data_IF_032516368221
#
_entry.id   IF_032516368221
#
_cell.length_a   1.000
_cell.length_b   1.000
_cell.length_c   1.000
_cell.angle_alpha   90.00
_cell.angle_beta   90.00
_cell.angle_gamma   90.00
#
_symmetry.space_group_name_H-M   'P 1'
#
loop_
_entity.id
_entity.type
_entity.pdbx_description
1 polymer ?
#
# COMPACT_ATOMS: atom_id res chain seq x y z
N UNK A 1 -4.82 33.72 -19.60
CA UNK A 1 -4.03 33.06 -18.31
C UNK A 1 -5.30 32.37 -17.53
N UNK A 2 -6.03 31.70 -17.65
CA UNK A 2 -6.85 30.80 -17.09
C UNK A 2 -6.53 30.30 -15.79
N UNK A 3 -6.98 30.79 -14.74
CA UNK A 3 -6.40 29.86 -13.01
C UNK A 3 -7.88 29.18 -13.03
N UNK A 4 -7.19 27.47 -13.88
CA UNK A 4 -8.72 26.56 -13.52
C UNK A 4 -8.10 26.08 -11.96
N UNK A 5 -9.18 26.95 -11.41
CA UNK A 5 -10.05 26.53 -10.00
C UNK A 5 -10.16 24.99 -9.78
N UNK A 6 -9.42 24.07 -9.49
CA UNK A 6 -9.22 22.82 -9.35
C UNK A 6 -10.22 22.53 -7.96
N UNK A 7 -11.57 22.23 -8.16
CA UNK A 7 -12.52 22.50 -6.82
C UNK A 7 -12.26 20.74 -6.38
N UNK A 8 -11.22 20.89 -5.35
CA UNK A 8 -11.35 19.26 -4.67
C UNK A 8 -12.38 19.67 -3.70
N UNK A 9 -13.36 18.40 -4.11
CA UNK A 9 -14.85 18.02 -3.48
C UNK A 9 -14.19 17.04 -2.53
N UNK A 10 -13.48 17.02 -1.79
CA UNK A 10 -13.35 15.80 -0.98
C UNK A 10 -14.06 16.29 0.71
N UNK A 11 -15.39 15.53 0.62
CA UNK A 11 -16.20 16.11 1.92
C UNK A 11 -15.29 16.00 2.96
N UNK A 12 -14.81 17.02 3.18
CA UNK A 12 -14.21 17.94 4.58
C UNK A 12 -15.62 17.90 5.49
N UNK A 13 -15.38 17.24 6.30
CA UNK A 13 -15.84 17.27 8.15
C UNK A 13 -14.94 17.85 8.70
N UNK A 14 -15.03 18.47 9.03
CA UNK A 14 -14.04 19.39 9.90
C UNK A 14 -14.37 18.85 11.37
N UNK A 15 -13.37 18.15 12.45
CA UNK A 15 -13.40 18.22 13.63
C UNK A 15 -12.69 18.04 14.14
N UNK A 16 -12.80 19.34 14.91
CA UNK A 16 -11.64 19.98 15.75
C UNK A 16 -11.75 18.88 17.14
N UNK A 17 -10.47 18.55 17.01
CA UNK A 17 -9.41 17.69 17.96
C UNK A 17 -10.99 17.37 19.49
N UNK A 18 -10.25 16.07 19.96
CA UNK A 18 -9.97 15.95 20.81
C UNK A 18 -9.28 13.94 20.94
N UNK A 19 -8.05 13.73 21.82
CA UNK A 19 -7.16 12.88 22.04
C UNK A 19 -8.05 11.55 22.61
N UNK A 20 -8.15 10.55 22.17
CA UNK A 20 -8.15 9.41 22.83
C UNK A 20 -8.71 8.29 22.27
N UNK A 21 -7.81 6.98 22.73
CA UNK A 21 -8.63 5.28 22.82
C UNK A 21 -8.29 4.79 21.24
N UNK A 22 -7.51 4.18 20.92
CA UNK A 22 -7.43 2.87 20.99
C UNK A 22 -7.86 2.16 19.46
N UNK A 23 -7.06 1.91 18.57
CA UNK A 23 -7.57 0.87 17.14
C UNK A 23 -5.88 0.61 16.29
N UNK A 24 -5.81 -0.10 16.80
CA UNK A 24 -5.02 -1.03 15.72
C UNK A 24 -5.74 -0.94 14.85
N UNK A 25 -4.80 -0.40 13.14
CA UNK A 25 -4.83 -0.83 11.94
C UNK A 25 -2.93 -0.55 11.60
N UNK A 26 -2.11 -1.13 11.45
CA UNK A 26 -1.27 -1.14 10.79
C UNK A 26 -1.29 -1.63 8.97
N UNK A 27 -1.22 -0.47 8.65
CA UNK A 27 -2.29 -0.10 7.41
C UNK A 27 -2.46 0.97 6.62
N UNK A 28 -1.26 2.17 6.26
CA UNK A 28 -1.38 3.44 6.17
C UNK A 28 -0.52 4.16 5.92
N UNK A 29 0.38 3.87 4.91
CA UNK A 29 1.07 5.12 4.02
C UNK A 29 1.75 4.21 2.66
N UNK A 30 0.87 3.82 1.71
CA UNK A 30 1.37 3.22 0.28
C UNK A 30 0.24 2.15 -0.13
N UNK A 31 -0.54 2.32 -0.16
CA UNK A 31 -1.23 0.90 -0.99
C UNK A 31 -1.00 0.78 -2.12
N UNK A 32 0.80 0.85 -2.26
CA UNK A 32 1.02 -0.42 -3.73
C UNK A 32 1.16 -1.81 -3.02
N UNK A 33 0.78 -2.45 -3.53
CA UNK A 33 1.13 -4.12 -3.60
C UNK A 33 2.14 -4.39 -3.43
N UNK A 34 2.56 -5.18 -1.67
CA UNK A 34 3.59 -5.61 -1.18
C UNK A 34 3.98 -7.04 -2.25
N UNK A 35 5.21 -6.93 -2.81
CA UNK A 35 5.31 -8.04 -3.27
C UNK A 35 5.60 -9.26 -2.59
N UNK A 36 5.66 -9.29 -1.58
CA UNK A 36 5.45 -10.65 -0.70
C UNK A 36 3.83 -11.34 -0.90
N UNK A 37 3.15 -10.05 -0.60
CA UNK A 37 1.49 -10.68 -0.79
C UNK A 37 1.22 -10.74 -2.37
N UNK A 38 1.67 -10.35 -2.83
CA UNK A 38 1.67 -11.02 -4.57
C UNK A 38 1.97 -11.97 -4.69
N UNK A 39 3.19 -12.72 -4.16
CA UNK A 39 3.45 -14.20 -4.08
C UNK A 39 2.62 -14.79 -3.50
N UNK A 40 2.16 -14.45 -2.47
CA UNK A 40 0.97 -15.31 -1.64
C UNK A 40 0.07 -16.20 -2.58
N UNK A 41 -0.43 -15.61 -3.81
CA UNK A 41 -1.58 -15.79 -4.65
C UNK A 41 -1.47 -16.86 -5.97
N UNK A 42 -1.64 -17.48 -6.00
CA UNK A 42 -1.75 -19.16 -7.04
C UNK A 42 -1.72 -18.54 -8.65
N UNK A 43 -2.62 -17.35 -8.70
CA UNK A 43 -2.54 -17.20 -10.09
C UNK A 43 -1.74 -15.99 -10.61
N UNK A 44 -0.58 -15.39 -9.75
CA UNK A 44 0.70 -14.59 -9.41
C UNK A 44 1.87 -16.06 -9.74
N UNK A 45 1.85 -17.13 -8.67
CA UNK A 45 2.39 -18.13 -8.84
C UNK A 45 2.83 -18.63 -10.01
N UNK A 46 1.75 -19.03 -10.65
CA UNK A 46 0.95 -20.07 -12.31
C UNK A 46 1.64 -18.79 -13.09
N UNK A 47 1.23 -17.44 -13.02
CA UNK A 47 1.72 -16.65 -14.11
C UNK A 47 3.52 -16.64 -14.31
N UNK A 48 4.48 -16.50 -13.07
CA UNK A 48 5.46 -16.10 -12.84
C UNK A 48 6.10 -17.62 -13.25
N UNK A 49 5.90 -18.88 -13.21
CA UNK A 49 5.65 -20.50 -13.68
C UNK A 49 6.57 -20.85 -12.33
N UNK A 50 6.14 -20.30 -11.18
CA UNK A 50 7.28 -21.02 -10.12
C UNK A 50 7.40 -22.23 -9.91
N UNK A 51 8.57 -23.01 -9.81
CA UNK A 51 9.02 -24.05 -9.62
C UNK A 51 8.13 -24.73 -7.93
N UNK A 52 8.04 -25.58 -7.54
CA UNK A 52 7.93 -26.15 -6.60
C UNK A 52 8.62 -26.49 -5.17
N UNK A 53 9.81 -25.90 -5.55
CA UNK A 53 10.72 -25.45 -4.96
C UNK A 53 10.71 -24.13 -4.58
N UNK A 54 10.30 -23.35 -5.54
CA UNK A 54 10.02 -21.40 -4.82
C UNK A 54 8.86 -21.49 -4.81
N UNK A 55 7.54 -22.09 -4.75
CA UNK A 55 6.27 -22.55 -4.10
C UNK A 55 6.62 -22.57 -2.52
N UNK A 56 6.99 -23.62 -2.22
CA UNK A 56 7.82 -23.79 -0.73
C UNK A 56 8.31 -22.85 0.17
N UNK A 57 9.25 -22.41 -0.54
CA UNK A 57 9.91 -21.38 0.19
C UNK A 57 8.68 -19.95 -0.08
N UNK A 58 8.25 -19.49 -1.14
CA UNK A 58 7.13 -18.87 -1.03
C UNK A 58 5.92 -19.01 0.27
N UNK A 59 5.47 -20.02 0.15
CA UNK A 59 4.85 -20.10 1.02
C UNK A 59 5.00 -20.23 2.85
N UNK A 60 6.33 -20.07 2.90
CA UNK A 60 7.14 -20.29 4.12
C UNK A 60 7.87 -18.51 4.11
N UNK A 61 7.60 -17.60 3.15
CA UNK A 61 7.96 -16.38 3.47
C UNK A 61 6.77 -15.55 3.73
N UNK A 62 5.37 -16.12 3.32
CA UNK A 62 4.49 -15.35 3.34
C UNK A 62 3.39 -15.88 4.04
N UNK A 63 3.73 -17.30 5.25
CA UNK A 63 2.99 -17.25 6.02
C UNK A 63 2.41 -16.50 6.76
N UNK A 64 1.23 -16.38 7.78
CA UNK A 64 1.19 -15.43 8.22
C UNK A 64 1.66 -15.55 9.39
N UNK A 65 1.47 -16.37 10.29
CA UNK A 65 2.55 -16.71 11.52
C UNK A 65 4.00 -16.33 11.49
N UNK A 66 4.51 -17.05 10.70
CA UNK A 66 5.85 -16.32 10.65
C UNK A 66 6.43 -14.86 9.94
N UNK A 67 5.13 -14.14 9.63
CA UNK A 67 5.55 -12.68 9.06
C UNK A 67 5.03 -12.08 10.89
N UNK A 68 4.52 -12.04 11.44
CA UNK A 68 3.68 -11.57 12.41
C UNK A 68 4.88 -11.80 13.54
N UNK A 69 5.22 -13.28 13.87
CA UNK A 69 6.83 -13.57 14.46
C UNK A 69 7.95 -13.00 14.62
N UNK A 70 8.15 -12.57 13.33
CA UNK A 70 9.34 -11.61 12.92
C UNK A 70 8.71 -10.40 13.02
N UNK A 71 7.87 -9.64 12.73
CA UNK A 71 7.13 -8.38 13.31
C UNK A 71 7.62 -8.23 14.95
N UNK A 72 6.92 -9.22 15.61
CA UNK A 72 7.21 -9.31 16.94
C UNK A 72 8.52 -9.19 17.52
N UNK A 73 9.31 -10.16 17.23
CA UNK A 73 10.57 -10.26 16.84
C UNK A 73 11.17 -8.80 16.57
N UNK A 74 10.98 -8.26 15.82
CA UNK A 74 11.84 -7.23 15.10
C UNK A 74 11.32 -6.22 15.92
N UNK A 75 10.23 -6.03 16.70
CA UNK A 75 9.99 -4.76 17.59
C UNK A 75 10.79 -5.13 19.01
N UNK A 76 10.76 -6.36 19.66
CA UNK A 76 11.24 -6.99 20.57
C UNK A 76 13.12 -6.53 20.88
N UNK A 77 13.35 -6.62 19.61
CA UNK A 77 15.15 -6.41 18.93
C UNK A 77 15.19 -4.65 19.56
N UNK A 78 14.09 -4.16 19.30
CA UNK A 78 14.32 -3.00 18.93
C UNK A 78 14.19 -2.28 20.14
N UNK A 79 13.49 -2.72 20.91
CA UNK A 79 13.35 -2.12 22.35
C UNK A 79 11.98 -1.73 22.43
N UNK A 80 11.09 -1.74 21.25
CA UNK A 80 9.92 -0.88 20.99
C UNK A 80 8.98 -2.04 21.99
N UNK A 81 8.10 -1.67 22.84
CA UNK A 81 6.93 -1.84 23.68
C UNK A 81 5.33 -1.56 22.63
N UNK A 82 4.31 -2.71 23.01
CA UNK A 82 2.77 -2.05 22.80
C UNK A 82 2.47 -0.72 23.71
N UNK A 83 3.05 -0.39 24.76
CA UNK A 83 2.83 0.74 24.99
C UNK A 83 3.34 1.89 24.18
N UNK A 84 4.36 1.96 24.06
CA UNK A 84 5.13 2.74 22.96
C UNK A 84 4.41 3.29 21.65
N UNK A 85 4.07 2.18 21.09
CA UNK A 85 2.94 2.18 19.75
C UNK A 85 1.76 3.17 19.75
N UNK A 86 1.42 3.62 21.00
CA UNK A 86 0.22 4.60 21.47
C UNK A 86 1.02 6.06 21.24
N UNK A 87 2.12 6.32 21.70
CA UNK A 87 2.99 7.65 21.48
C UNK A 87 2.78 7.82 19.82
N UNK A 88 3.26 9.23 19.83
CA UNK A 88 3.79 9.56 18.58
C UNK A 88 5.26 9.32 18.38
N UNK A 89 5.91 8.99 19.64
CA UNK A 89 7.00 8.79 19.59
C UNK A 89 7.96 7.59 19.35
N UNK A 90 6.50 6.33 20.38
CA UNK A 90 7.15 4.99 19.62
C UNK A 90 6.59 4.86 17.66
N UNK A 91 5.63 5.67 17.54
CA UNK A 91 5.36 5.16 15.86
C UNK A 91 6.41 5.75 15.33
N UNK A 92 7.29 6.26 15.67
CA UNK A 92 8.18 6.96 14.69
C UNK A 92 9.42 6.11 14.98
N UNK A 93 9.76 5.42 16.00
CA UNK A 93 10.55 4.19 16.27
C UNK A 93 9.89 2.96 15.11
N UNK A 94 9.29 2.95 14.48
CA UNK A 94 8.55 1.96 13.48
C UNK A 94 8.74 1.73 12.62
N UNK A 95 8.87 3.33 11.99
CA UNK A 95 9.45 3.29 11.01
C UNK A 95 10.87 2.86 10.60
N UNK A 96 11.99 3.10 10.70
CA UNK A 96 13.01 2.04 10.59
C UNK A 96 13.06 0.72 11.24
N UNK A 97 12.15 0.16 11.91
CA UNK A 97 11.43 -1.52 11.60
C UNK A 97 11.15 -1.77 10.21
N UNK A 98 9.58 -1.22 9.82
CA UNK A 98 9.37 -1.61 8.67
C UNK A 98 10.44 -1.68 7.25
N UNK A 99 11.08 -0.84 7.68
CA UNK A 99 12.26 0.11 6.45
C UNK A 99 12.61 -1.67 6.46
N UNK A 100 13.89 -1.76 7.12
CA UNK A 100 14.41 -2.89 7.63
C UNK A 100 13.79 -4.38 7.08
N UNK A 101 12.70 -4.20 7.35
CA UNK A 101 11.92 -5.44 7.73
C UNK A 101 11.55 -5.39 5.67
N UNK A 102 10.72 -4.66 5.35
CA UNK A 102 10.57 -4.92 3.84
C UNK A 102 12.28 -4.52 2.95
N UNK A 103 13.11 -4.37 3.53
CA UNK A 103 14.44 -4.61 2.81
C UNK A 103 15.03 -5.88 2.49
N UNK A 104 14.82 -6.38 4.48
CA UNK A 104 14.99 -7.89 4.30
C UNK A 104 13.80 -8.99 3.70
N UNK A 105 12.82 -8.43 3.69
CA UNK A 105 11.89 -9.49 2.40
C UNK A 105 12.11 -9.31 1.50
N UNK A 106 12.66 -7.91 0.77
CA UNK A 106 12.81 -7.88 -0.63
C UNK A 106 14.26 -8.83 -0.84
N UNK A 107 14.81 -9.09 0.00
CA UNK A 107 16.17 -9.84 -0.33
C UNK A 107 15.93 -11.66 -0.32
N UNK A 108 15.16 -11.59 0.84
CA UNK A 108 14.38 -13.51 0.76
C UNK A 108 13.74 -13.47 -0.32
N UNK A 109 13.01 -12.80 -1.28
CA UNK A 109 12.17 -12.67 -2.48
C UNK A 109 13.69 -12.56 -3.81
N UNK A 110 14.39 -12.11 -3.74
CA UNK A 110 15.26 -11.84 -4.42
C UNK A 110 15.60 -13.10 -4.59
N UNK A 111 16.12 -13.75 -3.47
CA UNK A 111 16.76 -14.87 -3.37
C UNK A 111 16.39 -16.05 -3.94
N UNK A 112 14.77 -15.80 -4.04
CA UNK A 112 13.60 -17.49 -4.12
C UNK A 112 13.38 -17.00 -5.70
N UNK A 113 13.57 -15.83 -6.05
CA UNK A 113 13.12 -15.71 -8.07
C UNK A 113 13.94 -15.74 -8.44
N UNK A 114 14.18 -16.16 -9.60
CA UNK A 114 14.73 -16.13 -11.53
C UNK A 114 14.76 -13.71 -11.60
N UNK A 115 15.79 -13.52 -12.18
CA UNK A 115 15.77 -11.94 -12.43
C UNK A 115 14.51 -12.04 -13.77
N UNK A 116 14.01 -13.03 -14.17
CA UNK A 116 12.57 -12.85 -14.76
C UNK A 116 11.58 -12.58 -14.65
N UNK A 117 10.76 -13.11 -13.15
CA UNK A 117 10.47 -13.56 -11.99
C UNK A 117 10.16 -12.71 -11.41
N UNK A 118 11.25 -11.93 -11.05
CA UNK A 118 11.34 -10.77 -10.23
C UNK A 118 10.74 -9.40 -11.09
N UNK A 119 11.55 -9.43 -12.34
CA UNK A 119 11.12 -8.52 -13.11
C UNK A 119 9.23 -8.60 -13.43
N UNK A 120 8.48 -9.77 -13.93
CA UNK A 120 7.29 -10.17 -14.44
C UNK A 120 6.57 -10.11 -12.64
N UNK A 121 7.16 -10.22 -11.32
CA UNK A 121 6.14 -9.87 -10.37
C UNK A 121 6.07 -8.07 -9.99
N UNK A 122 7.52 -7.26 -10.05
CA UNK A 122 7.57 -5.87 -10.68
C UNK A 122 5.97 -5.13 -11.65
N UNK A 123 6.21 -6.06 -12.89
CA UNK A 123 4.92 -5.49 -13.58
C UNK A 123 3.57 -6.10 -13.09
N UNK A 124 3.54 -7.36 -12.51
CA UNK A 124 2.06 -7.58 -12.29
C UNK A 124 1.68 -6.64 -10.98
N UNK A 125 2.67 -6.23 -10.17
CA UNK A 125 2.16 -5.17 -9.30
C UNK A 125 2.01 -3.81 -9.28
N UNK A 126 2.38 -3.37 -10.25
CA UNK A 126 1.82 -2.11 -11.49
C UNK A 126 0.55 -2.37 -11.90
N UNK A 127 0.16 -3.50 -12.34
CA UNK A 127 -1.10 -4.01 -12.84
C UNK A 127 -2.03 -3.75 -11.76
N UNK A 128 -1.83 -4.71 -10.44
CA UNK A 128 -2.60 -4.52 -9.53
C UNK A 128 -2.81 -3.55 -8.68
N UNK A 129 -1.49 -2.44 -8.49
CA UNK A 129 -1.69 -1.32 -7.95
C UNK A 129 -2.21 0.20 -8.89
N UNK A 130 -2.24 -0.21 -10.12
CA UNK A 130 -3.12 1.12 -11.05
C UNK A 130 -2.59 1.96 -11.11
N UNK A 131 -3.12 3.03 -10.51
CA UNK A 131 -2.69 4.38 -10.31
C UNK A 131 -1.51 4.76 -8.67
N UNK A 132 -1.81 4.01 -7.95
CA UNK A 132 -1.39 3.53 -6.76
C UNK A 132 0.06 3.37 -6.96
N UNK A 133 0.46 2.69 -8.08
CA UNK A 133 1.86 2.00 -8.75
C UNK A 133 2.71 3.33 -8.44
N UNK A 134 2.22 4.44 -8.74
CA UNK A 134 3.11 5.82 -8.32
C UNK A 134 3.50 6.54 -6.98
N UNK A 135 3.34 5.90 -6.25
CA UNK A 135 3.65 5.87 -5.13
C UNK A 135 4.35 5.03 -4.46
N UNK A 136 4.88 3.76 -5.31
CA UNK A 136 6.39 3.00 -5.24
C UNK A 136 7.48 4.12 -5.60
N UNK A 137 8.76 4.36 -4.91
CA UNK A 137 9.45 5.13 -5.42
C UNK A 137 10.29 4.93 -6.65
N UNK A 138 10.53 3.71 -6.80
CA UNK A 138 10.92 3.29 -8.23
C UNK A 138 10.30 3.21 -9.43
N UNK A 139 8.85 3.49 -9.49
CA UNK A 139 7.63 3.63 -10.46
C UNK A 139 7.74 5.38 -10.34
N UNK A 140 7.55 5.97 -9.80
CA UNK A 140 7.85 7.59 -9.64
C UNK A 140 8.90 8.05 -9.59
N UNK A 141 10.39 7.75 -9.97
CA UNK A 141 11.47 8.22 -10.55
C UNK A 141 11.31 7.57 -11.96
N UNK A 142 10.76 5.95 -12.69
CA UNK A 142 11.23 5.74 -13.48
C UNK A 142 10.37 6.59 -14.36
N UNK A 143 8.62 7.38 -13.79
CA UNK A 143 8.00 8.08 -14.46
C UNK A 143 8.57 9.76 -14.60
N UNK A 144 9.54 9.84 -13.97
CA UNK A 144 9.56 11.18 -13.84
C UNK A 144 8.83 12.60 -13.15
N UNK A 145 8.26 11.43 -11.79
CA UNK A 145 7.33 12.25 -11.11
C UNK A 145 7.88 13.64 -10.68
N UNK A 146 7.41 14.77 -11.28
CA UNK A 146 7.80 16.26 -10.55
C UNK A 146 7.85 16.54 -9.20
N UNK A 147 8.52 17.35 -8.69
CA UNK A 147 8.54 17.66 -7.14
C UNK A 147 6.79 18.61 -6.59
N UNK A 148 6.31 19.50 -8.21
CA UNK A 148 4.72 19.84 -7.37
C UNK A 148 3.67 18.48 -8.01
N UNK A 149 4.05 17.39 -8.81
CA UNK A 149 3.26 16.25 -9.22
C UNK A 149 3.59 15.76 -7.13
N UNK A 150 4.65 15.11 -6.55
CA UNK A 150 5.15 15.10 -5.67
C UNK A 150 4.22 15.52 -4.47
N UNK A 151 4.61 16.65 -4.45
CA UNK A 151 3.78 17.10 -3.40
C UNK A 151 2.14 17.08 -3.24
N UNK A 152 1.39 17.15 -4.41
CA UNK A 152 0.01 17.00 -4.61
C UNK A 152 -0.25 15.57 -3.98
N UNK A 153 0.57 14.73 -4.76
CA UNK A 153 0.39 13.46 -4.24
C UNK A 153 0.29 12.75 -2.72
N UNK A 154 2.21 13.49 -2.18
CA UNK A 154 1.58 13.20 -0.59
C UNK A 154 0.39 13.67 0.10
N UNK A 155 -0.27 15.08 -0.07
CA UNK A 155 -0.87 15.83 0.36
C UNK A 155 -2.30 14.71 0.09
N UNK A 156 -2.34 14.33 -0.97
CA UNK A 156 -3.37 13.16 -1.43
C UNK A 156 -3.60 12.05 -0.09
N UNK A 157 -2.00 11.58 0.02
CA UNK A 157 -1.94 10.55 0.71
C UNK A 157 -2.26 11.20 2.04
N UNK A 158 -2.16 12.09 2.27
CA UNK A 158 -2.10 12.48 3.78
C UNK A 158 -3.84 12.84 3.58
N UNK A 159 -4.32 13.63 3.04
CA UNK A 159 -5.75 13.58 2.57
C UNK A 159 -7.02 12.11 3.20
N UNK A 160 -6.15 11.09 2.38
CA UNK A 160 -7.04 9.92 2.42
C UNK A 160 -6.46 9.10 3.70
N UNK A 161 -5.57 9.18 4.28
CA UNK A 161 -5.04 8.73 5.64
C UNK A 161 -5.95 9.63 6.84
N UNK A 162 -6.22 10.57 7.12
CA UNK A 162 -7.14 11.53 7.84
C UNK A 162 -8.75 10.97 7.27
N UNK A 163 -8.97 11.00 6.01
CA UNK A 163 -10.12 10.42 5.68
C UNK A 163 -10.65 8.99 6.11
N UNK A 164 -9.62 7.94 6.19
CA UNK A 164 -10.02 6.42 7.07
C UNK A 164 -9.95 6.59 8.47
N UNK A 165 -9.08 7.41 8.94
CA UNK A 165 -8.72 7.56 10.40
C UNK A 165 -10.41 8.31 10.86
N UNK A 166 -10.97 8.90 10.35
CA UNK A 166 -12.18 9.44 10.37
C UNK A 166 -13.25 8.41 10.40
N UNK A 167 -13.43 7.79 9.51
CA UNK A 167 -14.48 6.71 9.64
C UNK A 167 -14.22 5.36 10.47
N UNK A 168 -13.38 5.45 11.21
CA UNK A 168 -12.69 4.34 11.48
C UNK A 168 -13.03 4.62 13.34
N UNK A 169 -12.65 6.16 13.70
CA UNK A 169 -13.06 6.76 14.70
C UNK A 169 -14.77 6.60 15.03
N UNK A 170 -15.73 6.73 13.91
CA UNK A 170 -17.21 7.24 13.79
C UNK A 170 -17.52 5.25 13.91
N UNK A 171 -16.79 4.17 13.29
CA UNK A 171 -17.23 3.06 13.42
C UNK A 171 -16.75 2.83 14.76
N UNK A 172 -15.89 3.05 15.96
CA UNK A 172 -15.73 3.03 17.44
C UNK A 172 -16.83 3.62 18.09
N UNK A 173 -17.17 4.75 17.30
CA UNK A 173 -17.56 5.59 18.58
C UNK A 173 -19.37 4.94 18.08
N UNK A 174 -19.69 4.31 17.31
CA UNK A 174 -20.84 3.02 16.99
C UNK A 174 -21.69 4.21 16.07
N UNK A 175 -21.31 5.30 15.50
CA UNK A 175 -21.81 5.85 13.99
C UNK A 175 -22.43 5.19 12.98
N UNK A 176 -21.36 4.32 12.78
CA UNK A 176 -21.28 3.17 11.44
C UNK A 176 -21.24 1.73 11.52
N UNK A 177 -21.52 1.34 10.76
CA UNK A 177 -21.72 -0.25 11.04
C UNK A 177 -20.43 -0.49 10.25
N UNK A 178 -20.33 -1.53 10.64
CA UNK A 178 -19.43 -2.60 9.46
C UNK A 178 -19.24 -2.47 8.05
N UNK A 179 -20.39 -2.60 7.76
CA UNK A 179 -20.65 -2.56 5.97
C UNK A 179 -20.75 -1.30 5.58
N UNK A 180 -21.52 -0.60 6.39
CA UNK A 180 -21.08 1.15 6.37
C UNK A 180 -19.58 1.44 5.99
N UNK A 181 -18.66 1.03 6.69
CA UNK A 181 -17.21 1.26 6.72
C UNK A 181 -16.80 0.70 5.34
N UNK A 182 -16.97 -0.54 4.89
CA UNK A 182 -16.58 -1.05 3.42
C UNK A 182 -16.93 -0.69 3.08
N UNK A 183 -17.83 0.15 2.54
CA UNK A 183 -18.81 0.60 1.50
C UNK A 183 -17.84 2.34 1.55
N UNK A 184 -17.84 2.58 2.27
CA UNK A 184 -17.28 4.35 2.41
C UNK A 184 -16.26 3.95 2.04
N UNK A 185 -15.20 2.70 2.85
CA UNK A 185 -13.64 3.07 2.11
C UNK A 185 -13.14 2.20 0.58
N UNK A 186 -13.91 1.44 0.18
CA UNK A 186 -14.27 1.41 -1.01
C UNK A 186 -14.57 2.43 -1.95
N UNK A 187 -15.20 3.11 -1.55
CA UNK A 187 -15.73 4.53 -2.56
C UNK A 187 -14.33 5.41 -2.10
N UNK A 188 -13.77 5.68 -1.03
CA UNK A 188 -12.95 6.75 -0.77
C UNK A 188 -11.61 5.59 -1.67
N UNK A 189 -11.23 5.06 -1.60
CA UNK A 189 -9.93 3.84 -2.34
C UNK A 189 -10.31 3.86 -3.87
N UNK A 190 -11.33 4.20 -4.68
CA UNK A 190 -12.01 4.64 -5.84
C UNK A 190 -11.81 6.07 -6.24
N UNK A 191 -12.39 7.21 -5.51
CA UNK A 191 -12.16 8.31 -5.56
C UNK A 191 -10.28 8.57 -5.28
N UNK A 192 -9.62 8.10 -4.43
CA UNK A 192 -8.10 8.36 -4.26
C UNK A 192 -7.53 8.42 -5.74
N UNK A 193 -7.73 6.60 -6.06
CA UNK A 193 -7.14 6.09 -7.33
C UNK A 193 -7.35 7.28 -8.94
N UNK A 194 -8.79 7.61 -8.36
CA UNK A 194 -9.10 8.64 -9.40
C UNK A 194 -8.08 10.12 -9.52
N UNK A 195 -8.43 10.31 -8.27
CA UNK A 195 -6.86 11.62 -8.22
C UNK A 195 -5.97 11.35 -8.85
N UNK A 196 -5.28 10.20 -8.20
CA UNK A 196 -4.27 9.88 -8.44
C UNK A 196 -3.63 10.26 -10.11
N UNK A 197 -4.72 9.16 -10.60
CA UNK A 197 -4.53 9.35 -11.96
C UNK A 197 -4.86 10.81 -12.75
N UNK A 198 -5.37 11.81 -12.44
CA UNK A 198 -5.72 12.82 -12.55
C UNK A 198 -4.21 14.08 -12.23
N UNK A 199 -3.18 13.64 -11.37
CA UNK A 199 -2.08 13.97 -11.58
C UNK A 199 -0.93 13.84 -12.65
N UNK A 200 -1.34 12.75 -12.91
CA UNK A 200 -0.42 12.45 -14.47
C UNK A 200 -0.67 13.08 -15.69
N UNK A 201 0.07 12.99 -15.88
CA UNK A 201 0.51 13.65 -17.83
C UNK A 201 0.26 12.23 -18.79
N UNK A 202 -0.83 12.52 -19.67
CA UNK A 202 -1.21 11.56 -20.93
C UNK A 202 0.31 10.49 -20.91
N UNK A 203 1.53 11.29 -21.22
CA UNK A 203 3.20 10.23 -21.05
C UNK A 203 3.26 9.41 -20.17
N UNK A 204 3.04 10.12 -19.06
CA UNK A 204 3.50 9.24 -17.86
C UNK A 204 2.33 7.98 -17.77
N UNK A 205 0.78 8.68 -18.37
CA UNK A 205 0.09 7.02 -18.26
C UNK A 205 0.14 6.14 -19.10
N UNK A 206 0.50 6.75 -20.19
CA UNK A 206 1.32 5.65 -21.08
C UNK A 206 2.23 5.12 -20.98
N UNK A 207 3.20 5.56 -19.80
CA UNK A 207 4.61 4.95 -19.45
C UNK A 207 4.00 3.84 -18.19
N UNK A 208 3.35 4.39 -17.55
CA UNK A 208 3.22 3.35 -16.35
C UNK A 208 2.00 1.97 -16.89
N UNK A 209 0.96 2.24 -17.95
CA UNK A 209 0.71 1.11 -18.53
C UNK A 209 2.09 0.01 -19.12
N UNK A 210 2.99 1.04 -20.13
CA UNK A 210 4.01 0.01 -20.24
C UNK A 210 4.41 -0.39 -19.49
N UNK A 211 4.76 -0.07 -17.98
CA UNK A 211 6.05 -0.75 -17.17
C UNK A 211 4.81 -1.85 -16.23
N UNK A 212 3.27 -1.62 -16.69
CA UNK A 212 2.18 -2.94 -16.54
C UNK A 212 3.03 -4.11 -17.06
N UNK A 213 3.57 -4.10 -18.27
CA UNK A 213 4.08 -5.75 -19.22
C UNK A 213 2.87 -6.26 -19.96
N UNK A 214 2.74 -7.56 -19.69
CA UNK A 214 1.60 -7.59 -20.47
C UNK A 214 0.90 -8.36 -19.78
N UNK A 215 -0.64 -8.42 -19.94
CA UNK A 215 -1.70 -8.50 -19.20
C UNK A 215 -1.56 -9.33 -18.42
N UNK A 216 -1.49 -9.08 -17.34
CA UNK A 216 -2.42 -10.61 -15.80
C UNK A 216 -3.62 -10.46 -15.65
N UNK A 217 -3.91 -11.51 -15.85
CA UNK A 217 -5.25 -12.35 -15.37
C UNK A 217 -5.72 -12.59 -14.20
N UNK A 218 -6.01 -11.69 -13.68
CA UNK A 218 -6.42 -11.67 -11.97
C UNK A 218 -7.58 -12.72 -11.83
N UNK A 219 -7.65 -14.06 -11.20
CA UNK A 219 -8.48 -14.90 -10.73
C UNK A 219 -9.00 -14.01 -9.76
N UNK A 220 -10.67 -13.96 -9.44
CA UNK A 220 -11.07 -13.68 -8.52
C UNK A 220 -11.30 -14.73 -7.63
N UNK A 221 -10.17 -14.53 -6.81
CA UNK A 221 -10.04 -15.19 -5.21
C UNK A 221 -10.72 -14.45 -3.96
N UNK A 222 -11.81 -13.52 -4.21
CA UNK A 222 -12.76 -13.31 -3.03
C UNK A 222 -11.37 -12.36 -2.07
N UNK A 223 -10.48 -12.39 -2.25
CA UNK A 223 -9.74 -12.03 -1.09
C UNK A 223 -9.02 -10.82 -1.93
N UNK A 224 -9.43 -9.21 -1.39
CA UNK A 224 -9.26 -7.63 -0.62
C UNK A 224 -10.28 -7.24 -0.26
#
# INVERSE_FOLDING_TARGET
MKKLLFGIAILAIAVMSQAQRGGFMMGGAGGGANPAMLLGREDVQKDLALTDAQKDKVATLTDQNAMRDRFMKAMQDAGVSFEDMRTDEGRKKMQPIMEKMQADMKKEIDAILTPEQSKRLGQIGVQMAGNRAILQKDVAKALGITDDQNEKIQNLVKMQGDAQRGLFQKMQDGELTREDLQDKMKKNGEIFDTELGKLLTDNQKAKLKEMGGKPFEKKDDGGL
#
